data_IF_181265794332
#
_entry.id   IF_181265794332
#
_cell.length_a   1.000
_cell.length_b   1.000
_cell.length_c   1.000
_cell.angle_alpha   90.00
_cell.angle_beta   90.00
_cell.angle_gamma   90.00
#
_symmetry.space_group_name_H-M   'P 1'
#
loop_
_entity.id
_entity.type
_entity.pdbx_description
1 polymer ?
#
# COMPACT_ATOMS: atom_id res chain seq x y z
N UNK A 1 -58.07 10.48 32.18
CA UNK A 1 -58.37 11.26 30.94
C UNK A 1 -57.33 11.71 30.50
N UNK A 2 -57.07 11.77 28.78
CA UNK A 2 -55.62 11.15 28.27
C UNK A 2 -55.67 12.77 27.88
N UNK A 3 -54.88 13.69 28.07
CA UNK A 3 -54.15 14.60 27.18
C UNK A 3 -53.43 14.73 25.88
N UNK A 4 -54.31 14.54 25.49
CA UNK A 4 -53.80 14.60 23.70
C UNK A 4 -53.24 15.75 23.49
N UNK A 5 -52.22 16.36 23.15
CA UNK A 5 -51.22 17.50 23.07
C UNK A 5 -51.83 17.51 20.82
N UNK A 6 -52.12 18.78 20.65
CA UNK A 6 -52.63 19.28 19.50
C UNK A 6 -51.60 19.10 18.70
N UNK A 7 -52.05 18.97 17.13
CA UNK A 7 -50.55 18.68 16.41
C UNK A 7 -49.54 20.35 16.25
N UNK A 8 -50.35 21.30 16.28
CA UNK A 8 -49.43 22.23 16.16
C UNK A 8 -48.51 22.64 17.51
N UNK A 9 -48.94 22.04 18.44
CA UNK A 9 -47.81 22.09 19.74
C UNK A 9 -46.75 21.49 19.75
N UNK A 10 -46.92 20.32 18.48
CA UNK A 10 -45.67 19.53 17.94
C UNK A 10 -45.40 20.19 17.04
N UNK A 11 -45.37 20.32 16.21
CA UNK A 11 -44.68 21.60 15.07
C UNK A 11 -44.32 22.44 15.81
N UNK A 12 -44.25 23.40 16.93
CA UNK A 12 -43.88 23.89 17.44
C UNK A 12 -42.62 23.52 18.54
N UNK A 13 -42.52 22.58 18.91
CA UNK A 13 -41.26 21.96 19.74
C UNK A 13 -40.49 21.39 18.30
N UNK A 14 -41.18 20.97 17.28
CA UNK A 14 -39.92 20.58 16.37
C UNK A 14 -39.54 21.64 15.69
N UNK A 15 -39.88 22.59 15.13
CA UNK A 15 -38.89 23.93 14.78
C UNK A 15 -38.25 24.30 16.14
N UNK A 16 -38.75 24.59 17.15
CA UNK A 16 -37.82 25.13 18.41
C UNK A 16 -36.51 24.05 18.43
N UNK A 17 -36.66 22.49 18.54
CA UNK A 17 -35.51 21.69 18.93
C UNK A 17 -34.51 21.96 17.41
N UNK A 18 -35.13 22.79 16.26
CA UNK A 18 -34.31 22.45 15.07
C UNK A 18 -33.56 23.71 15.60
N UNK A 19 -33.81 25.12 16.02
CA UNK A 19 -33.16 26.12 16.13
C UNK A 19 -32.18 26.43 17.36
N UNK A 20 -32.30 25.57 18.38
CA UNK A 20 -31.50 25.48 19.38
C UNK A 20 -30.26 24.15 19.42
N UNK A 21 -29.42 24.76 17.93
CA UNK A 21 -27.59 24.35 18.14
C UNK A 21 -26.95 25.21 18.86
N UNK A 22 -27.48 25.91 20.09
CA UNK A 22 -26.57 26.12 20.91
C UNK A 22 -25.75 25.51 21.90
N UNK A 23 -24.52 25.34 21.32
CA UNK A 23 -23.40 25.13 22.12
C UNK A 23 -23.50 25.62 23.23
N UNK A 24 -23.17 24.74 24.63
CA UNK A 24 -22.75 25.74 26.01
C UNK A 24 -21.55 26.83 25.83
N UNK A 25 -22.25 27.63 26.88
CA UNK A 25 -20.99 28.47 27.06
C UNK A 25 -20.08 27.83 27.98
N UNK A 26 -18.64 28.52 27.16
CA UNK A 26 -17.46 27.93 27.77
C UNK A 26 -17.23 28.38 28.89
N UNK A 27 -17.69 27.65 30.16
CA UNK A 27 -17.01 28.08 31.54
C UNK A 27 -15.54 28.55 31.79
N UNK A 28 -15.48 29.42 31.92
CA UNK A 28 -14.01 30.52 31.99
C UNK A 28 -13.14 29.37 33.24
N UNK A 29 -12.53 28.15 33.21
CA UNK A 29 -11.69 28.12 33.92
C UNK A 29 -10.81 28.63 34.21
N UNK A 30 -10.79 29.69 35.15
CA UNK A 30 -8.90 30.08 35.88
C UNK A 30 -8.47 28.90 36.14
N UNK A 31 -7.26 28.60 35.48
CA UNK A 31 -6.08 28.14 36.48
C UNK A 31 -5.82 27.07 35.52
N UNK A 32 -4.38 26.47 35.34
CA UNK A 32 -3.41 25.30 35.57
C UNK A 32 -3.41 24.81 33.88
N UNK A 33 -2.48 25.42 32.78
CA UNK A 33 -1.88 24.38 32.03
C UNK A 33 -3.08 23.40 31.13
N UNK A 34 -3.40 24.52 29.73
CA UNK A 34 -3.35 23.60 28.74
C UNK A 34 -2.31 22.50 28.18
N UNK A 35 -1.84 21.44 28.30
CA UNK A 35 -1.20 20.62 27.82
C UNK A 35 -1.74 19.85 27.00
N UNK A 36 -1.82 20.45 25.93
CA UNK A 36 -1.88 20.28 24.84
C UNK A 36 -2.13 18.88 24.17
N UNK A 37 -3.40 18.42 24.42
CA UNK A 37 -4.79 17.47 24.05
C UNK A 37 -4.38 17.63 22.26
N UNK A 38 -3.23 18.37 21.89
CA UNK A 38 -3.27 18.23 20.24
C UNK A 38 -1.86 17.34 19.90
N UNK A 39 -0.84 17.09 20.74
CA UNK A 39 0.26 16.45 20.67
C UNK A 39 -0.18 15.04 20.99
N UNK A 40 -1.14 14.42 21.74
CA UNK A 40 -1.43 13.20 21.96
C UNK A 40 -1.87 12.34 20.22
N UNK A 41 -2.76 13.44 19.42
CA UNK A 41 -3.67 13.21 18.63
C UNK A 41 -2.23 13.10 17.07
N UNK A 42 -1.61 14.19 17.49
CA UNK A 42 -0.34 14.10 16.05
C UNK A 42 0.75 12.34 16.87
N UNK A 43 0.98 12.26 17.88
CA UNK A 43 1.58 10.83 18.17
C UNK A 43 1.07 9.77 18.02
N UNK A 44 -0.62 9.59 18.22
CA UNK A 44 -1.58 8.29 17.61
C UNK A 44 -1.56 8.75 15.91
N UNK A 45 -1.51 9.57 15.20
CA UNK A 45 -1.58 9.41 13.80
C UNK A 45 -0.25 9.09 13.50
N UNK A 46 1.08 9.24 14.17
CA UNK A 46 2.00 8.84 13.88
C UNK A 46 1.94 7.24 13.85
N UNK A 47 1.68 7.21 15.13
CA UNK A 47 1.71 5.40 15.31
C UNK A 47 0.90 4.60 14.51
N UNK A 48 -0.06 5.28 13.94
CA UNK A 48 -1.33 4.25 12.85
C UNK A 48 -0.75 4.47 11.51
N UNK A 49 0.37 5.59 11.03
CA UNK A 49 0.92 5.23 10.03
C UNK A 49 2.49 4.44 10.13
N UNK A 50 3.24 4.56 11.23
CA UNK A 50 4.33 3.53 11.48
C UNK A 50 4.00 2.11 11.65
N UNK A 51 2.47 1.97 12.33
CA UNK A 51 2.20 0.41 12.45
C UNK A 51 1.87 0.26 11.58
N UNK A 52 1.83 0.54 10.06
CA UNK A 52 1.70 -0.01 8.53
C UNK A 52 3.00 -0.61 8.15
N UNK A 53 4.17 -0.50 9.01
CA UNK A 53 5.74 -0.77 8.90
C UNK A 53 5.47 -2.83 9.12
N UNK A 54 4.11 -3.32 9.02
CA UNK A 54 4.69 -4.75 9.36
C UNK A 54 5.20 -4.79 7.91
N UNK A 55 6.50 -5.85 7.73
CA UNK A 55 6.81 -6.49 6.52
C UNK A 55 5.71 -7.43 6.07
N UNK A 56 4.67 -7.40 5.36
CA UNK A 56 3.97 -7.94 4.61
C UNK A 56 4.21 -9.27 3.99
N UNK A 57 4.40 -9.68 4.90
CA UNK A 57 5.73 -11.47 4.05
C UNK A 57 5.22 -11.86 2.83
N UNK A 58 3.88 -11.19 2.15
CA UNK A 58 4.52 -11.47 0.81
C UNK A 58 4.47 -10.34 -0.55
N UNK A 59 4.58 -9.15 0.34
CA UNK A 59 5.20 -7.81 -0.55
C UNK A 59 7.04 -8.33 -1.14
N UNK A 60 7.38 -9.31 -0.34
CA UNK A 60 8.36 -9.29 -1.32
C UNK A 60 8.42 -10.63 -2.66
N UNK A 61 8.12 -11.72 -2.28
CA UNK A 61 7.81 -12.47 -3.25
C UNK A 61 6.87 -12.15 -4.45
N UNK A 62 5.85 -11.28 -4.21
CA UNK A 62 5.31 -10.77 -5.33
C UNK A 62 6.31 -9.52 -6.33
N UNK A 63 7.05 -8.75 -5.38
CA UNK A 63 7.74 -7.98 -6.37
C UNK A 63 8.62 -9.09 -6.94
N UNK A 64 9.37 -9.73 -6.49
CA UNK A 64 10.33 -10.57 -7.47
C UNK A 64 9.65 -11.43 -8.13
N UNK A 65 7.94 -11.66 -8.37
CA UNK A 65 7.52 -12.40 -9.03
C UNK A 65 7.19 -11.26 -10.37
N UNK A 66 6.94 -10.49 -9.95
CA UNK A 66 6.47 -9.05 -11.03
C UNK A 66 8.35 -8.61 -11.71
N UNK A 67 9.19 -8.75 -11.23
CA UNK A 67 10.47 -8.19 -11.73
C UNK A 67 10.08 -9.99 -12.55
N UNK A 68 10.37 -10.61 -12.37
CA UNK A 68 10.62 -12.28 -13.05
C UNK A 68 9.84 -12.00 -14.44
N UNK A 69 8.49 -11.32 -14.23
CA UNK A 69 7.45 -11.84 -15.63
C UNK A 69 7.87 -10.96 -16.73
N UNK A 70 8.66 -9.23 -16.40
CA UNK A 70 9.27 -8.32 -16.50
C UNK A 70 10.51 -9.18 -17.57
N UNK A 71 11.55 -9.86 -16.92
CA UNK A 71 12.49 -10.46 -17.61
C UNK A 71 12.58 -11.42 -18.44
N UNK A 72 11.36 -12.49 -18.32
CA UNK A 72 10.92 -13.73 -19.18
C UNK A 72 10.26 -13.29 -20.30
N UNK A 73 10.15 -13.55 -21.63
CA UNK A 73 9.58 -13.56 -23.07
C UNK A 73 8.48 -14.04 -22.81
N UNK A 74 6.88 -13.51 -22.92
CA UNK A 74 5.69 -13.80 -23.64
C UNK A 74 4.99 -14.48 -22.11
N UNK A 75 5.30 -13.99 -20.51
CA UNK A 75 5.46 -14.33 -19.24
C UNK A 75 3.89 -13.79 -18.13
N UNK A 76 3.59 -12.56 -18.84
CA UNK A 76 2.52 -11.44 -18.79
C UNK A 76 1.33 -12.20 -18.09
N UNK A 77 1.05 -12.90 -19.29
CA UNK A 77 -0.38 -13.42 -18.88
C UNK A 77 -0.28 -15.60 -18.21
N UNK A 78 0.89 -15.56 -17.71
CA UNK A 78 1.66 -16.87 -17.17
C UNK A 78 1.23 -17.06 -15.86
N UNK A 79 0.70 -17.96 -15.30
CA UNK A 79 0.44 -18.57 -13.66
C UNK A 79 2.01 -19.02 -13.29
N UNK A 80 2.47 -19.32 -12.19
CA UNK A 80 3.79 -19.43 -11.23
C UNK A 80 4.73 -20.56 -12.21
N UNK A 81 3.92 -21.56 -12.24
CA UNK A 81 4.27 -22.36 -12.46
C UNK A 81 5.00 -22.64 -13.59
N UNK A 82 4.09 -22.00 -15.08
CA UNK A 82 4.16 -21.72 -16.33
C UNK A 82 5.70 -20.72 -16.11
N UNK A 83 5.70 -19.44 -15.78
CA UNK A 83 6.52 -18.61 -15.50
C UNK A 83 7.60 -19.03 -15.01
N UNK A 84 7.93 -20.07 -13.97
CA UNK A 84 8.98 -20.83 -13.40
C UNK A 84 9.53 -21.86 -14.73
N UNK A 85 9.00 -22.43 -15.56
CA UNK A 85 9.33 -23.39 -16.69
C UNK A 85 9.69 -22.66 -17.57
N UNK A 86 9.13 -21.48 -17.95
CA UNK A 86 9.51 -20.70 -18.81
C UNK A 86 10.82 -19.95 -18.47
N UNK A 87 11.17 -19.67 -17.39
CA UNK A 87 12.42 -19.06 -16.98
C UNK A 87 13.84 -19.77 -17.07
N UNK A 88 13.09 -21.37 -16.92
CA UNK A 88 14.46 -22.43 -16.61
C UNK A 88 14.77 -22.36 -18.55
N UNK A 89 14.01 -22.76 -18.76
CA UNK A 89 14.07 -22.42 -20.18
C UNK A 89 14.83 -21.44 -21.01
N UNK A 90 14.43 -20.04 -20.56
CA UNK A 90 15.00 -19.07 -21.15
C UNK A 90 16.93 -18.97 -20.34
N UNK A 91 16.70 -19.58 -19.21
CA UNK A 91 17.83 -18.93 -18.86
C UNK A 91 19.27 -20.04 -19.50
N UNK A 92 18.43 -21.52 -19.64
CA UNK A 92 19.27 -22.52 -20.37
C UNK A 92 19.24 -22.09 -21.75
N UNK A 93 18.68 -21.00 -22.59
CA UNK A 93 18.61 -20.52 -23.98
C UNK A 93 19.63 -19.65 -23.98
N UNK A 94 19.97 -18.27 -22.97
CA UNK A 94 20.94 -17.46 -22.73
C UNK A 94 21.70 -18.27 -22.30
N UNK A 95 22.71 -19.06 -21.62
CA UNK A 95 23.84 -19.67 -21.59
C UNK A 95 24.43 -20.03 -22.65
N UNK A 96 23.31 -21.30 -23.71
CA UNK A 96 23.94 -21.56 -24.60
C UNK A 96 24.64 -20.51 -25.48
N UNK A 97 23.65 -19.38 -25.78
CA UNK A 97 23.32 -18.15 -26.77
C UNK A 97 25.29 -17.39 -26.40
N UNK A 98 25.16 -17.17 -25.21
CA UNK A 98 26.39 -16.57 -24.42
C UNK A 98 27.91 -17.77 -24.89
N UNK A 99 27.42 -18.67 -24.43
CA UNK A 99 28.73 -20.23 -24.83
C UNK A 99 28.94 -20.04 -26.55
N UNK A 100 28.06 -20.00 -26.94
CA UNK A 100 28.21 -19.61 -28.67
C UNK A 100 29.50 -18.92 -29.06
N UNK A 101 28.69 -17.53 -28.67
CA UNK A 101 28.96 -16.06 -28.54
C UNK A 101 30.87 -16.11 -28.49
N UNK A 102 30.82 -16.83 -26.89
CA UNK A 102 33.02 -16.78 -26.56
C UNK A 102 33.28 -17.78 -27.72
N UNK A 103 32.64 -18.84 -28.13
CA UNK A 103 33.15 -19.84 -28.99
C UNK A 103 33.66 -18.93 -30.24
N UNK A 104 32.69 -18.36 -30.88
CA UNK A 104 32.97 -17.25 -32.16
C UNK A 104 33.81 -16.18 -31.61
N UNK A 105 33.79 -15.52 -30.43
CA UNK A 105 35.14 -14.73 -30.25
C UNK A 105 36.23 -15.22 -30.03
N UNK A 106 36.45 -16.38 -29.43
CA UNK A 106 37.74 -17.12 -29.29
C UNK A 106 38.11 -17.77 -30.97
N UNK A 107 37.48 -18.26 -31.57
CA UNK A 107 37.97 -18.21 -32.98
C UNK A 107 38.45 -17.40 -33.58
N UNK A 108 37.25 -16.16 -33.71
CA UNK A 108 37.38 -14.71 -34.53
C UNK A 108 39.21 -13.83 -34.03
N UNK A 109 38.92 -14.01 -32.69
CA UNK A 109 40.27 -13.22 -31.94
C UNK A 109 41.55 -14.05 -32.49
N UNK A 110 41.74 -15.30 -32.50
CA UNK A 110 42.74 -16.12 -32.96
C UNK A 110 43.40 -16.68 -31.66
N UNK A 111 43.77 -18.20 -31.28
CA UNK A 111 44.76 -18.04 -30.68
C UNK A 111 46.34 -17.62 -30.45
N UNK A 112 45.96 -15.95 -29.62
CA UNK A 112 46.89 -15.38 -29.37
C UNK A 112 47.79 -15.54 -28.31
N UNK A 113 47.77 -16.76 -28.22
CA UNK A 113 48.80 -17.57 -27.21
C UNK A 113 49.42 -19.13 -28.11
N UNK A 114 49.77 -18.56 -29.34
CA UNK A 114 51.03 -19.39 -30.14
C UNK A 114 52.03 -18.25 -29.87
N UNK A 115 53.53 -19.04 -29.64
CA UNK A 115 54.78 -18.02 -29.58
C UNK A 115 55.50 -17.12 -30.53
#
# INVERSE_FOLDING_TARGET
MKKTMSNEALLNKVLEAKTSRRCPPRKQKSGRHARSKRSGRILMKRRARVEGSTTRAGYGIERRVRTLKKLVPNSESMGLDGLFRETADYILSLQMRVKVMQIMVKVLTGSGEEY
#
